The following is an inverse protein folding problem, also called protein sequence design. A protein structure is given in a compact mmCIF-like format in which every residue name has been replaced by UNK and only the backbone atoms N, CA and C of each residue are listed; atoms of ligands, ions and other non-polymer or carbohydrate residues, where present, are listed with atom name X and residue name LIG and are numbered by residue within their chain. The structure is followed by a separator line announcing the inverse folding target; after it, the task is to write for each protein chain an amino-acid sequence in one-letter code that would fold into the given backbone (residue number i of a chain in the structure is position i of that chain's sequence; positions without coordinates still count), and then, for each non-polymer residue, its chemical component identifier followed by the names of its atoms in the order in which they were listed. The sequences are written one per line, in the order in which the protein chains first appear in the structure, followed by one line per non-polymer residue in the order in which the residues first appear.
data_IF_322253845162
#
_entry.id   IF_322253845162
#
_cell.length_a   1.000
_cell.length_b   1.000
_cell.length_c   1.000
_cell.angle_alpha   90.00
_cell.angle_beta   90.00
_cell.angle_gamma   90.00
#
_symmetry.space_group_name_H-M   'P 1'
#
loop_
_entity.id
_entity.type
_entity.pdbx_description
1 polymer ?
#
# COMPACT_ATOMS: atom_id res chain seq x y z
N UNK A 1 25.27 64.38 28.52
CA UNK A 1 26.10 63.18 27.47
C UNK A 1 25.33 61.83 28.09
N UNK A 2 24.31 61.31 26.92
CA UNK A 2 23.23 60.07 27.46
C UNK A 2 24.29 59.07 26.30
N UNK A 3 24.51 58.49 27.42
CA UNK A 3 25.15 57.13 26.63
C UNK A 3 24.26 55.74 26.44
N UNK A 4 24.24 55.31 25.04
CA UNK A 4 23.11 54.84 24.67
C UNK A 4 23.95 53.28 24.58
N UNK A 5 23.24 52.41 25.36
CA UNK A 5 23.50 50.92 25.67
C UNK A 5 23.27 50.30 24.06
N UNK A 6 23.44 50.12 23.53
CA UNK A 6 23.16 48.82 21.81
C UNK A 6 23.40 47.91 22.98
N UNK A 7 22.05 47.19 22.99
CA UNK A 7 21.86 45.56 23.45
C UNK A 7 21.90 45.16 22.21
N UNK A 8 23.08 44.06 22.04
CA UNK A 8 23.25 43.33 20.42
C UNK A 8 23.02 41.68 21.43
N UNK A 9 21.91 41.65 20.55
CA UNK A 9 21.07 40.12 20.40
C UNK A 9 21.63 39.60 20.18
N UNK A 10 22.50 38.79 20.74
CA UNK A 10 23.34 37.43 19.76
C UNK A 10 22.23 36.61 19.95
N UNK A 11 21.59 36.09 18.57
CA UNK A 11 21.06 34.87 18.01
C UNK A 11 22.01 33.72 17.96
N UNK A 12 21.71 33.06 18.88
CA UNK A 12 22.85 31.57 18.96
C UNK A 12 21.78 30.79 17.69
N UNK A 13 22.26 30.50 16.81
CA UNK A 13 21.74 29.85 15.61
C UNK A 13 22.92 28.46 16.11
N UNK A 14 21.68 28.03 16.83
CA UNK A 14 22.06 26.48 16.81
C UNK A 14 22.05 25.42 15.79
N UNK A 15 23.44 25.02 15.69
CA UNK A 15 23.03 24.20 14.36
C UNK A 15 22.05 23.09 14.28
N UNK A 16 21.14 23.02 13.28
CA UNK A 16 20.03 22.30 13.25
C UNK A 16 20.66 20.90 12.40
N UNK A 17 21.30 19.97 13.55
CA UNK A 17 21.43 19.08 12.75
C UNK A 17 20.53 18.58 12.02
N UNK A 18 20.84 18.32 10.32
CA UNK A 18 19.62 17.65 9.63
C UNK A 18 19.80 15.82 10.47
N UNK A 19 18.61 15.29 10.42
CA UNK A 19 18.54 14.10 10.75
C UNK A 19 18.34 13.29 9.87
N UNK A 20 18.58 11.88 10.29
CA UNK A 20 18.61 10.97 8.72
C UNK A 20 17.06 9.64 9.59
N UNK A 21 16.32 9.50 8.75
CA UNK A 21 15.32 8.99 8.99
C UNK A 21 15.06 7.70 8.01
N UNK A 22 14.71 5.83 8.26
CA UNK A 22 14.27 5.29 7.64
C UNK A 22 13.14 4.88 7.21
N UNK A 23 12.52 5.34 6.06
CA UNK A 23 11.53 5.24 5.54
C UNK A 23 11.27 3.66 5.01
N UNK A 24 10.61 2.96 5.49
CA UNK A 24 10.32 1.28 4.87
C UNK A 24 8.86 1.00 4.29
N UNK A 25 8.83 -0.19 3.47
CA UNK A 25 7.37 -0.31 2.60
C UNK A 25 7.81 -1.85 2.51
N UNK A 26 6.95 -2.17 1.68
CA UNK A 26 6.41 -3.74 1.69
C UNK A 26 6.45 -3.72 -0.16
N UNK A 27 6.97 -5.27 -0.60
CA UNK A 27 7.14 -5.45 -1.55
C UNK A 27 5.72 -5.87 -2.40
N UNK A 28 5.11 -4.83 -2.51
CA UNK A 28 3.61 -5.58 -3.29
C UNK A 28 4.16 -5.81 -4.95
N UNK A 29 4.69 -4.79 -5.59
CA UNK A 29 5.38 -5.61 -6.98
C UNK A 29 6.88 -5.44 -6.98
N UNK A 30 7.53 -5.89 -7.78
CA UNK A 30 8.90 -5.89 -8.26
C UNK A 30 9.83 -4.87 -7.55
N UNK A 31 10.22 -4.82 -6.57
CA UNK A 31 10.99 -4.06 -5.75
C UNK A 31 12.01 -2.71 -6.81
N UNK A 32 12.21 -2.83 -8.11
CA UNK A 32 12.75 -1.71 -8.84
C UNK A 32 11.90 -0.88 -8.71
N UNK A 33 10.56 -1.04 -9.62
CA UNK A 33 9.40 -0.44 -9.33
C UNK A 33 9.02 0.41 -8.45
N UNK A 34 8.94 -0.41 -6.75
CA UNK A 34 8.41 0.27 -6.14
C UNK A 34 9.50 1.65 -5.28
N UNK A 35 11.03 0.82 -5.94
CA UNK A 35 12.04 2.18 -5.40
C UNK A 35 12.00 3.49 -6.56
N UNK A 36 11.97 2.89 -8.06
CA UNK A 36 11.25 3.95 -8.76
C UNK A 36 10.39 4.65 -8.36
N UNK A 37 9.16 4.53 -8.03
CA UNK A 37 7.96 5.05 -7.68
C UNK A 37 8.38 6.00 -5.87
N UNK A 38 8.58 5.56 -5.28
CA UNK A 38 8.58 5.99 -3.92
C UNK A 38 10.41 6.59 -3.60
N UNK A 39 10.97 6.87 -4.70
CA UNK A 39 12.25 7.85 -4.48
C UNK A 39 12.01 9.50 -4.68
N UNK A 40 11.24 9.51 -5.37
CA UNK A 40 10.83 10.98 -5.35
C UNK A 40 9.73 11.48 -4.51
N UNK A 41 9.18 10.60 -3.46
CA UNK A 41 8.59 10.90 -2.35
C UNK A 41 9.73 11.54 -0.94
N UNK A 42 10.01 10.36 -1.20
CA UNK A 42 12.15 10.70 -0.27
C UNK A 42 12.57 11.69 -0.39
N UNK A 43 12.95 11.92 -1.75
CA UNK A 43 13.24 13.68 -2.10
C UNK A 43 12.70 14.74 -1.64
N UNK A 44 11.07 14.53 -2.18
CA UNK A 44 10.12 15.61 -1.48
C UNK A 44 10.19 15.81 -0.10
N UNK A 45 10.49 14.71 1.08
CA UNK A 45 10.02 14.59 2.01
C UNK A 45 11.36 14.89 2.34
N UNK A 46 12.54 14.77 2.23
CA UNK A 46 14.01 15.80 2.35
C UNK A 46 14.20 16.85 2.23
N UNK A 47 13.49 17.18 1.20
CA UNK A 47 13.29 18.79 1.00
C UNK A 47 12.60 19.38 1.94
N UNK A 48 11.55 19.31 1.89
CA UNK A 48 10.72 20.36 2.69
C UNK A 48 10.85 20.07 4.57
N UNK A 49 11.31 18.87 4.76
CA UNK A 49 11.54 18.64 6.43
C UNK A 49 13.10 19.07 6.35
N UNK A 50 13.91 19.10 6.24
CA UNK A 50 15.75 19.47 6.17
C UNK A 50 15.98 18.42 6.52
N UNK A 51 15.69 17.36 6.75
CA UNK A 51 15.91 15.67 7.28
C UNK A 51 16.38 15.31 5.92
N UNK A 52 17.03 13.65 6.47
CA UNK A 52 17.45 12.85 4.78
C UNK A 52 16.32 11.52 5.55
N UNK A 53 15.50 11.41 4.37
CA UNK A 53 14.96 9.93 4.16
C UNK A 53 15.53 8.83 3.58
N UNK A 54 15.81 7.87 3.80
CA UNK A 54 16.38 6.76 3.23
C UNK A 54 15.21 5.51 3.16
N UNK A 55 14.76 5.59 1.79
CA UNK A 55 14.00 4.45 1.42
C UNK A 55 14.80 2.59 1.33
N UNK A 56 13.80 2.09 2.20
CA UNK A 56 14.42 0.51 2.32
C UNK A 56 12.55 -0.09 1.81
N UNK A 57 13.14 -1.18 1.05
CA UNK A 57 12.38 -2.11 0.58
C UNK A 57 12.10 -3.40 1.17
N UNK A 58 11.27 -3.85 1.99
CA UNK A 58 11.63 -5.07 2.51
C UNK A 58 10.99 -5.94 2.00
N UNK A 59 12.03 -7.25 2.25
CA UNK A 59 12.47 -8.72 1.33
C UNK A 59 10.46 -9.30 1.45
N UNK A 60 9.60 -8.85 2.43
CA UNK A 60 8.47 -9.36 2.45
C UNK A 60 7.65 -8.58 3.21
N UNK A 61 6.43 -8.84 3.64
CA UNK A 61 5.12 -7.97 4.47
C UNK A 61 5.59 -8.31 6.05
N UNK A 62 6.42 -9.75 5.87
CA UNK A 62 6.57 -10.09 7.55
C UNK A 62 7.64 -9.28 8.47
N UNK A 63 8.45 -9.04 7.20
CA UNK A 63 10.04 -8.13 8.09
C UNK A 63 9.90 -6.66 7.82
N UNK A 64 8.57 -5.72 7.09
CA UNK A 64 8.08 -4.57 7.39
C UNK A 64 7.81 -4.79 8.76
N UNK A 65 6.50 -5.75 9.05
CA UNK A 65 5.79 -5.71 10.36
C UNK A 65 7.26 -5.79 11.88
N UNK A 66 7.74 -6.71 11.49
CA UNK A 66 8.78 -6.91 12.51
C UNK A 66 9.86 -6.06 12.70
N UNK A 67 10.52 -5.03 11.76
CA UNK A 67 11.09 -4.06 11.63
C UNK A 67 10.44 -2.61 12.57
N UNK A 68 8.82 -2.61 12.05
CA UNK A 68 7.86 -1.55 13.12
C UNK A 68 7.84 -2.16 14.50
N UNK A 69 8.06 -3.27 14.75
CA UNK A 69 7.87 -3.88 15.96
C UNK A 69 9.31 -3.43 16.80
N UNK A 70 9.77 -3.85 16.09
CA UNK A 70 11.74 -3.90 16.69
C UNK A 70 11.96 -2.19 16.60
N UNK A 71 11.29 -1.45 16.13
CA UNK A 71 11.49 0.29 15.95
C UNK A 71 12.82 0.17 15.42
N UNK A 72 12.92 -0.57 14.40
CA UNK A 72 14.31 -0.47 13.57
C UNK A 72 13.92 0.10 12.16
N UNK A 73 12.73 1.06 12.32
CA UNK A 73 12.77 1.50 11.16
C UNK A 73 11.61 2.99 11.49
N UNK A 74 11.92 4.52 11.01
CA UNK A 74 10.83 5.45 11.84
C UNK A 74 9.96 5.81 11.10
N UNK A 75 9.91 5.32 10.04
CA UNK A 75 8.26 5.66 9.22
C UNK A 75 7.95 4.41 8.21
N UNK A 76 6.69 4.21 8.07
CA UNK A 76 6.29 2.98 7.11
C UNK A 76 5.21 3.89 6.24
N UNK A 77 5.62 3.15 4.88
CA UNK A 77 3.73 2.79 4.29
C UNK A 77 3.70 0.93 4.57
N UNK A 78 2.41 0.82 5.11
CA UNK A 78 1.84 -0.11 5.03
C UNK A 78 0.34 -0.36 4.61
N UNK A 79 0.08 -1.41 4.20
CA UNK A 79 -0.94 -1.60 3.41
C UNK A 79 -2.59 -2.13 4.93
N UNK A 80 -3.15 -1.82 4.17
CA UNK A 80 -4.63 -1.60 5.30
C UNK A 80 -4.81 -2.71 6.10
N UNK A 81 -4.57 -4.13 6.26
CA UNK A 81 -4.30 -5.27 6.58
C UNK A 81 -3.64 -4.84 7.78
N UNK A 82 -1.99 -4.83 7.57
CA UNK A 82 -0.98 -4.37 8.20
C UNK A 82 -1.13 -3.57 9.12
N UNK A 83 -1.66 -2.21 8.94
CA UNK A 83 -2.32 -0.94 9.96
C UNK A 83 -3.13 -1.69 10.71
N UNK A 84 -3.87 -2.31 10.37
CA UNK A 84 -4.65 -2.76 11.42
C UNK A 84 -4.61 -3.58 12.69
N UNK A 85 -4.07 -4.49 12.44
CA UNK A 85 -3.05 -5.66 13.62
C UNK A 85 -1.76 -4.76 13.91
N UNK A 86 -1.08 -4.15 12.65
CA UNK A 86 0.12 -3.40 14.01
C UNK A 86 -0.37 -2.27 15.29
N UNK A 87 -1.72 -1.18 14.55
CA UNK A 87 -2.25 -0.76 15.23
C UNK A 87 -3.11 -1.57 17.03
N UNK A 88 -3.45 -2.61 16.70
CA UNK A 88 -3.74 -3.80 17.97
C UNK A 88 -2.90 -4.06 19.13
N UNK A 89 -1.69 -4.39 17.77
CA UNK A 89 -0.14 -5.12 19.13
C UNK A 89 0.56 -3.52 19.26
N UNK A 90 0.32 -2.54 18.82
CA UNK A 90 1.47 -1.62 18.82
C UNK A 90 0.63 -0.16 18.97
N UNK A 91 -0.41 0.18 20.06
CA UNK A 91 -1.14 1.34 20.45
C UNK A 91 -0.39 2.55 20.30
N UNK A 92 0.72 2.92 20.68
CA UNK A 92 1.91 3.64 20.90
C UNK A 92 2.04 4.00 19.11
N UNK A 93 1.88 3.28 18.33
CA UNK A 93 2.56 3.39 16.51
C UNK A 93 1.22 4.93 16.38
N UNK A 94 2.03 5.69 15.96
CA UNK A 94 1.56 7.06 15.18
C UNK A 94 1.04 6.92 13.87
N UNK A 95 -0.41 6.78 13.84
CA UNK A 95 -0.93 7.48 12.24
C UNK A 95 -0.91 8.50 11.78
N UNK A 96 0.33 9.10 10.69
CA UNK A 96 0.18 9.92 9.87
C UNK A 96 -0.52 10.26 8.81
N UNK A 97 -1.17 9.42 8.12
CA UNK A 97 -2.14 9.85 6.93
C UNK A 97 -2.54 9.00 6.02
N UNK A 98 -3.43 8.81 5.39
CA UNK A 98 -4.11 8.00 4.52
C UNK A 98 -3.56 8.35 3.07
N UNK A 99 -3.11 7.62 1.92
CA UNK A 99 -3.13 7.37 0.65
C UNK A 99 -4.34 8.13 0.07
N UNK A 100 -3.85 8.91 -0.66
CA UNK A 100 -5.30 9.25 -1.64
C UNK A 100 -5.12 8.62 -3.32
N UNK A 101 -6.12 8.15 -4.05
CA UNK A 101 -5.69 8.34 -5.37
C UNK A 101 -7.28 8.54 -6.06
N UNK A 102 -7.15 9.05 -7.34
CA UNK A 102 -8.01 9.24 -8.11
C UNK A 102 -8.44 7.95 -8.94
N UNK A 103 -10.00 7.92 -9.13
CA UNK A 103 -10.44 6.92 -9.57
C UNK A 103 -11.02 6.52 -10.65
N UNK A 104 -11.75 6.15 -11.41
CA UNK A 104 -11.66 6.15 -12.68
C UNK A 104 -12.64 7.13 -13.26
N UNK A 105 -13.62 7.65 -12.22
CA UNK A 105 -14.25 8.60 -12.57
C UNK A 105 -13.38 10.23 -12.26
N UNK A 106 -12.37 10.07 -11.83
CA UNK A 106 -11.33 11.19 -11.76
C UNK A 106 -11.76 11.44 -10.32
N UNK A 107 -12.58 11.12 -9.55
CA UNK A 107 -12.71 11.71 -8.00
C UNK A 107 -11.44 11.36 -7.10
N UNK A 108 -11.54 12.00 -6.07
CA UNK A 108 -10.32 11.49 -5.30
C UNK A 108 -11.28 10.70 -4.33
N UNK A 109 -10.33 9.97 -3.90
CA UNK A 109 -10.72 8.87 -3.12
C UNK A 109 -10.16 7.96 -2.06
N UNK A 110 -10.18 7.57 -0.62
CA UNK A 110 -9.53 7.12 0.06
C UNK A 110 -9.26 5.60 0.02
N UNK A 111 -10.00 5.36 -1.30
CA UNK A 111 -10.93 3.72 -1.01
C UNK A 111 -10.00 3.22 -2.40
N UNK A 112 -9.94 2.01 -2.73
CA UNK A 112 -9.12 0.84 -4.10
C UNK A 112 -10.09 -0.46 -3.88
N UNK A 113 -9.84 -0.99 -4.91
CA UNK A 113 -10.80 -2.64 -5.07
C UNK A 113 -10.06 -3.37 -5.12
N UNK A 114 -9.88 -4.63 -4.70
CA UNK A 114 -9.64 -5.84 -5.12
C UNK A 114 -10.18 -6.74 -6.39
N UNK A 115 -9.64 -6.91 -7.26
CA UNK A 115 -10.23 -7.64 -8.76
C UNK A 115 -10.33 -9.22 -8.30
N UNK A 116 -10.65 -10.14 -8.57
CA UNK A 116 -10.99 -11.46 -9.36
C UNK A 116 -10.74 -11.20 -10.95
N UNK A 117 -9.60 -11.53 -11.43
CA UNK A 117 -9.50 -11.47 -13.07
C UNK A 117 -9.06 -12.74 -13.81
N UNK A 118 -9.30 -12.93 -14.72
CA UNK A 118 -8.92 -13.68 -16.00
C UNK A 118 -8.55 -12.75 -17.38
N UNK A 119 -7.94 -13.86 -18.32
CA UNK A 119 -7.86 -13.37 -19.64
C UNK A 119 -8.85 -13.77 -20.65
N UNK A 120 -9.53 -12.84 -21.56
CA UNK A 120 -10.31 -12.74 -22.46
C UNK A 120 -10.71 -14.31 -22.96
N UNK A 121 -9.53 -14.80 -23.60
CA UNK A 121 -9.11 -15.50 -24.42
C UNK A 121 -9.04 -17.02 -23.42
N UNK A 122 -9.21 -17.25 -22.19
CA UNK A 122 -9.57 -18.20 -21.32
C UNK A 122 -11.29 -18.43 -21.71
N UNK A 123 -12.16 -17.55 -22.01
CA UNK A 123 -13.19 -17.72 -22.34
C UNK A 123 -13.86 -18.40 -20.88
N UNK A 124 -13.38 -17.50 -19.49
CA UNK A 124 -14.10 -17.71 -18.01
C UNK A 124 -14.76 -16.40 -18.08
N UNK A 125 -16.30 -16.26 -17.90
CA UNK A 125 -17.11 -15.31 -17.82
C UNK A 125 -17.64 -14.99 -16.49
N UNK A 126 -17.43 -15.71 -15.54
CA UNK A 126 -17.95 -16.12 -14.27
C UNK A 126 -17.06 -16.75 -12.99
N UNK A 127 -17.29 -16.64 -11.76
CA UNK A 127 -16.51 -17.25 -10.98
C UNK A 127 -17.02 -18.87 -10.83
N UNK A 128 -18.32 -18.95 -10.78
CA UNK A 128 -18.57 -20.95 -11.24
C UNK A 128 -17.59 -21.17 -12.16
N UNK A 129 -17.94 -20.97 -13.35
CA UNK A 129 -16.83 -21.53 -14.90
C UNK A 129 -14.82 -21.03 -14.06
N UNK A 130 -14.93 -20.65 -13.13
CA UNK A 130 -13.64 -20.56 -12.36
C UNK A 130 -13.11 -21.95 -12.06
N UNK A 131 -13.81 -22.90 -11.73
CA UNK A 131 -14.11 -24.33 -10.83
C UNK A 131 -12.90 -25.14 -11.68
N UNK A 132 -11.94 -25.56 -10.73
CA UNK A 132 -11.10 -26.80 -11.85
C UNK A 132 -9.96 -26.12 -12.32
N UNK A 133 -9.75 -25.11 -11.94
CA UNK A 133 -8.84 -24.01 -12.84
C UNK A 133 -7.52 -23.73 -11.86
N UNK A 134 -6.44 -23.17 -12.35
CA UNK A 134 -5.33 -22.62 -11.37
C UNK A 134 -5.60 -21.23 -11.50
N UNK A 135 -5.66 -20.87 -10.34
CA UNK A 135 -5.82 -19.68 -9.42
C UNK A 135 -4.15 -19.12 -8.72
N UNK A 136 -4.16 -17.95 -8.25
CA UNK A 136 -2.97 -17.39 -7.96
C UNK A 136 -3.31 -15.73 -7.04
N UNK A 137 -3.06 -16.29 -5.87
CA UNK A 137 -3.31 -14.73 -4.66
C UNK A 137 -1.70 -14.48 -5.15
N UNK A 138 -1.66 -13.28 -4.72
CA UNK A 138 -0.25 -12.47 -4.41
C UNK A 138 0.06 -13.18 -3.18
N UNK A 139 0.18 -12.51 -1.53
CA UNK A 139 0.88 -13.06 -0.69
C UNK A 139 -0.57 -13.11 0.52
N UNK A 140 0.08 -13.90 1.98
CA UNK A 140 -1.13 -13.87 2.44
C UNK A 140 -1.70 -12.47 3.72
N UNK A 141 -0.45 -11.52 3.66
CA UNK A 141 0.02 -10.18 4.22
C UNK A 141 -0.75 -9.31 3.38
N UNK A 142 -1.24 -9.92 2.18
CA UNK A 142 -1.51 -8.64 0.84
C UNK A 142 -3.58 -8.35 1.10
N UNK A 143 -3.51 -7.31 1.43
CA UNK A 143 -5.00 -6.72 1.16
C UNK A 143 -6.18 -7.30 0.13
N UNK A 144 -5.44 -6.21 -0.61
CA UNK A 144 -6.23 -7.06 -1.84
C UNK A 144 -5.91 -8.26 -2.68
N UNK A 145 -4.56 -8.60 -2.76
CA UNK A 145 -4.39 -9.92 -3.45
C UNK A 145 -4.81 -11.34 -2.35
N UNK A 146 -5.26 -10.99 -1.21
CA UNK A 146 -5.54 -12.02 -0.20
C UNK A 146 -6.74 -12.01 0.66
N UNK A 147 -6.75 -10.73 1.54
CA UNK A 147 -7.34 -10.99 2.68
C UNK A 147 -9.56 -10.69 1.70
N UNK A 148 -9.21 -9.52 0.97
CA UNK A 148 -10.74 -9.43 0.28
C UNK A 148 -10.73 -10.10 -0.52
N UNK A 149 -10.60 -10.90 -1.80
CA UNK A 149 -10.82 -12.16 -2.07
C UNK A 149 -10.91 -13.57 -1.95
N UNK A 150 -10.44 -13.30 -0.37
CA UNK A 150 -11.29 -14.95 0.55
C UNK A 150 -12.29 -14.12 0.61
N UNK A 151 -12.91 -12.43 0.85
CA UNK A 151 -14.35 -12.50 1.36
C UNK A 151 -15.34 -12.81 0.18
N UNK A 152 -14.45 -12.50 -1.24
CA UNK A 152 -15.52 -12.68 -1.98
C UNK A 152 -16.07 -14.19 -2.17
N UNK A 153 -14.52 -15.01 -1.87
CA UNK A 153 -15.11 -16.33 -1.96
C UNK A 153 -16.03 -16.98 -1.03
N UNK A 154 -15.78 -17.04 -0.06
CA UNK A 154 -16.79 -16.47 1.35
C UNK A 154 -18.03 -16.46 1.04
N UNK A 155 -18.30 -15.22 0.75
CA UNK A 155 -19.76 -14.33 0.24
C UNK A 155 -20.38 -15.69 -1.06
N UNK A 156 -19.26 -16.14 -1.91
CA UNK A 156 -19.43 -17.18 -2.89
C UNK A 156 -19.65 -18.44 -2.22
N UNK A 157 -20.20 -19.07 -0.87
CA UNK A 157 -19.52 -20.09 -0.54
C UNK A 157 -18.49 -20.89 -1.09
N UNK A 158 -17.48 -20.52 -1.81
CA UNK A 158 -16.10 -20.58 -2.31
C UNK A 158 -14.91 -20.92 -1.07
N UNK A 159 -14.63 -22.35 -1.33
CA UNK A 159 -13.55 -22.39 -0.34
C UNK A 159 -12.26 -22.85 -1.47
N UNK A 160 -11.64 -22.01 -2.13
CA UNK A 160 -10.53 -21.82 -2.92
C UNK A 160 -9.86 -22.92 -2.84
N UNK A 161 -9.28 -23.48 -1.90
CA UNK A 161 -8.39 -25.17 -1.74
C UNK A 161 -8.86 -26.25 -2.12
N UNK A 162 -10.32 -26.49 -2.41
CA UNK A 162 -11.49 -27.20 -2.91
C UNK A 162 -12.19 -27.25 -4.41
N UNK A 163 -11.98 -25.40 -4.53
CA UNK A 163 -12.61 -25.30 -5.51
C UNK A 163 -12.05 -25.21 -7.14
N UNK A 164 -10.63 -24.42 -6.57
CA UNK A 164 -9.69 -24.53 -7.51
C UNK A 164 -8.94 -25.98 -7.71
N UNK A 165 -8.48 -26.10 -9.14
CA UNK A 165 -7.70 -27.48 -9.17
C UNK A 165 -6.04 -27.55 -8.25
N UNK A 166 -5.70 -26.17 -8.12
CA UNK A 166 -4.06 -25.54 -7.47
C UNK A 166 -4.48 -24.15 -7.37
N UNK A 167 -4.07 -23.34 -6.15
CA UNK A 167 -3.61 -22.45 -5.48
C UNK A 167 -2.35 -22.03 -5.35
N UNK A 168 -2.26 -21.26 -6.03
CA UNK A 168 -0.20 -20.61 -5.99
C UNK A 168 -0.12 -19.11 -4.91
N UNK A 169 0.98 -18.88 -4.86
CA UNK A 169 0.72 -17.47 -3.80
C UNK A 169 2.34 -17.25 -4.56
N UNK A 170 2.16 -15.85 -5.64
CA UNK A 170 3.19 -15.89 -6.29
C UNK A 170 3.99 -14.05 -5.91
N UNK A 171 3.40 -13.75 -4.73
CA UNK A 171 4.04 -13.24 -3.57
C UNK A 171 3.82 -11.47 -4.26
N UNK A 172 3.24 -11.59 -5.59
CA UNK A 172 3.37 -9.89 -6.47
C UNK A 172 2.32 -9.57 -7.22
N UNK A 173 1.87 -8.20 -7.68
CA UNK A 173 1.13 -8.06 -8.11
C UNK A 173 1.23 -8.70 -9.35
N UNK A 174 2.27 -8.05 -9.89
CA UNK A 174 2.90 -7.81 -11.17
C UNK A 174 3.33 -9.62 -11.63
N UNK A 175 3.80 -10.49 -10.70
CA UNK A 175 3.81 -11.84 -11.10
C UNK A 175 2.45 -12.45 -11.21
N UNK A 176 1.36 -11.85 -10.45
CA UNK A 176 0.11 -12.77 -10.92
C UNK A 176 -0.58 -12.28 -12.49
N UNK A 177 0.37 -10.95 -12.95
CA UNK A 177 -0.43 -10.55 -14.26
C UNK A 177 0.84 -11.21 -15.16
N UNK A 178 1.96 -11.37 -15.35
CA UNK A 178 3.00 -12.20 -15.64
C UNK A 178 2.59 -13.22 -16.08
N UNK A 179 1.70 -14.47 -14.36
CA UNK A 179 1.29 -15.89 -15.26
C UNK A 179 -0.08 -15.50 -15.60
N UNK A 180 -1.00 -14.85 -15.83
CA UNK A 180 -1.83 -14.67 -16.68
C UNK A 180 -1.36 -14.50 -17.92
N UNK A 181 -0.81 -13.59 -18.27
CA UNK A 181 -0.04 -13.33 -19.10
C UNK A 181 0.66 -14.78 -20.19
N UNK A 182 1.55 -15.14 -19.61
CA UNK A 182 1.96 -16.90 -19.98
C UNK A 182 0.99 -18.14 -19.62
N UNK A 183 -0.11 -17.75 -18.90
CA UNK A 183 -0.95 -18.84 -19.14
C UNK A 183 -0.83 -19.75 -18.33
N UNK A 184 0.25 -19.67 -17.49
CA UNK A 184 0.50 -20.10 -16.35
C UNK A 184 -0.39 -20.68 -15.36
N UNK A 185 -1.45 -19.62 -15.14
CA UNK A 185 -2.41 -19.53 -14.36
C UNK A 185 -3.82 -19.19 -14.90
N UNK A 186 -5.13 -19.66 -14.38
CA UNK A 186 -6.44 -19.07 -15.54
C UNK A 186 -6.86 -17.90 -14.64
N UNK A 187 -6.89 -17.75 -13.42
CA UNK A 187 -7.25 -17.02 -12.60
C UNK A 187 -6.21 -16.24 -11.59
N UNK A 188 -6.33 -15.17 -11.44
CA UNK A 188 -5.51 -14.19 -10.29
C UNK A 188 -6.31 -13.22 -9.45
N UNK A 189 -6.03 -12.78 -8.49
CA UNK A 189 -6.40 -11.75 -7.43
C UNK A 189 -5.39 -10.87 -7.21
N UNK A 190 -5.76 -9.81 -7.40
CA UNK A 190 -4.92 -8.30 -7.96
C UNK A 190 -5.74 -6.80 -7.23
N UNK A 191 -4.76 -5.85 -7.34
CA UNK A 191 -5.35 -4.42 -7.01
C UNK A 191 -5.84 -4.01 -8.05
N UNK A 192 -6.88 -3.18 -8.30
CA UNK A 192 -7.58 -2.50 -9.00
C UNK A 192 -6.20 -1.30 -10.05
N UNK A 193 -5.12 -0.93 -9.14
CA UNK A 193 -4.05 -0.11 -9.93
C UNK A 193 -2.94 -0.89 -10.20
N UNK A 194 -3.04 -2.56 -10.35
CA UNK A 194 -2.30 -3.43 -10.84
C UNK A 194 -3.41 -3.70 -12.34
N UNK A 195 -4.52 -3.75 -12.19
CA UNK A 195 -5.07 -4.34 -13.58
C UNK A 195 -5.15 -2.96 -14.08
N UNK A 196 -5.24 -1.93 -14.09
CA UNK A 196 -5.03 -0.85 -14.89
C UNK A 196 -3.98 0.00 -15.40
N UNK A 197 -2.85 -0.60 -14.88
CA UNK A 197 -1.61 -0.73 -15.11
C UNK A 197 -1.45 -1.61 -16.29
N UNK A 198 -1.90 -2.65 -16.34
CA UNK A 198 -1.71 -4.13 -17.00
C UNK A 198 -2.77 -3.47 -18.29
N UNK A 199 -3.51 -3.13 -18.39
CA UNK A 199 -4.56 -2.39 -19.11
C UNK A 199 -3.74 -1.52 -20.11
N UNK A 200 -3.14 -0.60 -19.47
CA UNK A 200 -2.37 0.07 -20.37
C UNK A 200 -0.87 -0.36 -21.00
N UNK A 201 -0.46 -1.44 -20.53
CA UNK A 201 0.82 -2.06 -20.63
C UNK A 201 0.37 -3.18 -21.86
N UNK A 202 -0.51 -3.90 -21.64
CA UNK A 202 -1.14 -4.76 -22.24
C UNK A 202 -1.91 -4.91 -23.27
N UNK A 203 -2.96 -3.95 -23.14
CA UNK A 203 -4.17 -3.43 -23.84
C UNK A 203 -5.20 -4.23 -22.81
N UNK A 204 -6.48 -4.09 -23.95
CA UNK A 204 -7.36 -4.67 -23.26
C UNK A 204 -7.58 -6.07 -23.55
N UNK A 205 -7.06 -7.39 -22.73
CA UNK A 205 -6.57 -8.45 -22.68
C UNK A 205 -7.52 -9.25 -21.46
N UNK A 206 -8.15 -8.61 -19.99
CA UNK A 206 -7.94 -8.95 -18.96
C UNK A 206 -9.75 -8.82 -18.73
N UNK A 207 -10.47 -9.76 -18.35
CA UNK A 207 -12.07 -10.18 -17.85
C UNK A 207 -12.43 -9.79 -16.18
N UNK A 208 -12.92 -8.91 -15.57
CA UNK A 208 -12.79 -8.98 -14.26
C UNK A 208 -14.00 -10.02 -13.75
N UNK A 209 -13.87 -10.92 -13.15
CA UNK A 209 -15.08 -11.95 -12.64
C UNK A 209 -15.39 -11.27 -10.87
N UNK A 210 -14.68 -11.06 -10.16
CA UNK A 210 -15.35 -10.40 -9.77
C UNK A 210 -14.54 -8.88 -8.61
N UNK A 211 -15.19 -8.02 -7.99
CA UNK A 211 -14.88 -6.55 -7.67
C UNK A 211 -15.27 -7.04 -5.97
N UNK A 212 -14.74 -6.36 -5.27
CA UNK A 212 -14.60 -6.51 -3.71
C UNK A 212 -15.17 -5.25 -3.44
N UNK A 213 -15.63 -4.63 -2.62
CA UNK A 213 -15.98 -3.81 -1.53
C UNK A 213 -14.89 -3.16 -1.72
N UNK A 214 -15.42 -1.77 -1.38
CA UNK A 214 -13.97 -0.46 -1.13
C UNK A 214 -13.40 -1.18 0.01
N UNK A 215 -12.04 -0.69 -0.28
CA UNK A 215 -10.80 -1.31 0.66
C UNK A 215 -10.16 0.51 1.05
N UNK A 216 -10.12 0.74 2.06
CA UNK A 216 -9.58 1.83 2.60
C UNK A 216 -7.88 1.98 2.22
N UNK A 217 -7.40 2.63 1.53
CA UNK A 217 -6.06 3.19 0.96
C UNK A 217 -5.08 3.00 1.84
N UNK A 218 -3.48 2.49 1.91
CA UNK A 218 -2.68 2.63 2.80
C UNK A 218 -2.58 3.60 3.69
N UNK A 219 -2.10 3.02 4.50
CA UNK A 219 -1.43 4.49 5.75
C UNK A 219 -0.03 4.80 5.72
N UNK A 220 0.56 5.76 6.00
CA UNK A 220 1.85 6.32 6.54
C UNK A 220 2.09 6.44 7.75
N UNK A 221 2.71 5.47 8.80
CA UNK A 221 2.61 5.83 9.85
C UNK A 221 4.48 5.78 10.55
N UNK A 222 4.50 6.02 11.52
CA UNK A 222 5.42 6.56 12.26
C UNK A 222 5.95 5.58 13.38
N UNK A 223 7.04 5.10 13.47
CA UNK A 223 7.47 3.77 15.17
C UNK A 223 7.17 4.87 16.38
N UNK A 224 7.15 4.01 17.38
CA UNK A 224 6.45 5.06 18.58
C UNK A 224 7.61 5.38 19.38
N UNK A 225 9.10 5.37 18.66
CA UNK A 225 10.20 6.21 18.85
C UNK A 225 10.15 7.70 18.36
N UNK A 226 9.37 7.70 17.85
CA UNK A 226 9.55 9.13 16.58
C UNK A 226 8.44 10.31 17.66
N UNK A 227 8.65 11.04 18.15
CA UNK A 227 8.24 12.15 18.81
C UNK A 227 6.67 12.75 18.39
N UNK A 228 5.69 12.71 19.43
CA UNK A 228 4.60 12.95 18.59
C UNK A 228 4.13 14.75 17.87
N UNK A 229 5.18 15.57 18.05
CA UNK A 229 5.77 16.55 17.13
C UNK A 229 6.23 16.58 15.64
N UNK A 230 7.12 15.26 15.78
CA UNK A 230 7.43 15.23 14.26
C UNK A 230 6.73 14.19 13.48
N UNK A 231 6.15 13.47 14.09
CA UNK A 231 5.16 12.66 13.21
C UNK A 231 4.31 13.76 13.15
N UNK A 232 3.78 14.73 13.60
CA UNK A 232 2.73 15.64 13.48
C UNK A 232 3.00 16.79 12.34
N UNK A 233 4.62 16.95 12.27
CA UNK A 233 5.37 18.00 11.19
C UNK A 233 5.43 16.78 10.43
N UNK A 234 6.04 15.42 9.66
CA UNK A 234 5.88 14.57 8.59
C UNK A 234 4.11 14.16 7.98
N UNK A 235 3.56 14.71 8.60
CA UNK A 235 1.95 14.69 8.15
C UNK A 235 1.21 15.32 7.35
N UNK A 236 2.02 16.72 8.31
CA UNK A 236 1.82 18.04 7.60
C UNK A 236 2.09 17.99 6.56
N UNK A 237 3.52 17.65 5.81
CA UNK A 237 4.13 17.38 4.97
C UNK A 237 3.67 17.07 3.80
N UNK A 238 3.26 15.44 4.12
CA UNK A 238 2.23 14.72 3.21
C UNK A 238 1.08 15.32 2.39
N UNK A 239 0.45 16.09 3.49
CA UNK A 239 -1.33 15.76 3.64
C UNK A 239 -1.08 17.64 2.36
N UNK A 240 0.41 18.16 2.47
CA UNK A 240 0.26 19.29 1.78
C UNK A 240 0.80 19.43 0.33
N UNK A 241 1.61 18.07 0.30
CA UNK A 241 2.08 17.82 -1.03
C UNK A 241 1.35 18.26 -2.33
N UNK A 242 1.78 18.53 -3.54
CA UNK A 242 1.39 19.42 -4.59
C UNK A 242 0.86 18.04 -5.46
N UNK A 243 -0.39 18.23 -5.96
CA UNK A 243 -1.25 17.12 -6.57
C UNK A 243 0.34 16.66 -8.23
N UNK A 244 0.36 17.88 -8.75
CA UNK A 244 1.72 17.74 -9.48
C UNK A 244 2.75 17.19 -9.29
N UNK A 245 2.96 17.21 -7.66
CA UNK A 245 4.63 16.64 -7.56
C UNK A 245 4.91 15.70 -8.30
N UNK A 246 6.38 15.67 -8.38
CA UNK A 246 7.31 14.28 -9.15
C UNK A 246 6.41 12.73 -8.38
N UNK A 247 6.41 12.64 -7.22
CA UNK A 247 6.20 11.60 -6.58
C UNK A 247 4.64 10.89 -7.06
N UNK A 248 3.69 11.72 -7.53
CA UNK A 248 2.52 11.68 -7.51
C UNK A 248 2.78 11.17 -9.25
N UNK A 249 3.04 11.53 -9.92
CA UNK A 249 3.44 11.09 -11.46
C UNK A 249 4.31 9.64 -11.38
N UNK A 250 5.52 9.71 -10.54
CA UNK A 250 6.29 8.33 -10.43
C UNK A 250 5.35 7.44 -9.81
N UNK A 251 4.10 7.21 -8.68
CA UNK A 251 3.45 6.64 -8.32
C UNK A 251 2.25 6.03 -9.94
N UNK A 252 1.82 6.69 -10.34
CA UNK A 252 1.43 6.50 -11.90
C UNK A 252 2.13 5.50 -12.57
N UNK A 253 3.15 6.33 -12.82
CA UNK A 253 4.18 5.91 -14.24
C UNK A 253 4.29 4.33 -13.79
N UNK A 254 5.12 3.70 -12.51
CA UNK A 254 5.74 2.99 -12.22
C UNK A 254 5.04 1.70 -11.65
N UNK A 255 3.74 2.09 -10.72
CA UNK A 255 3.01 1.71 -10.20
C UNK A 255 1.44 1.16 -10.28
N UNK A 256 1.17 1.99 -11.87
CA UNK A 256 -0.86 2.28 -11.92
C UNK A 256 -1.43 2.83 -11.42
N UNK A 257 -0.50 3.71 -9.79
CA UNK A 257 -1.69 3.89 -9.03
C UNK A 257 -1.73 6.09 -8.98
N UNK A 258 -2.74 5.97 -9.76
CA UNK A 258 -3.34 7.43 -9.57
C UNK A 258 -2.97 8.56 -8.82
N UNK A 259 -2.08 8.63 -8.23
CA UNK A 259 -2.04 9.34 -6.82
C UNK A 259 -2.72 10.64 -7.03
N UNK A 260 -3.12 11.22 -5.96
CA UNK A 260 -3.90 12.11 -5.75
C UNK A 260 -3.56 13.05 -4.04
N UNK A 261 -2.32 12.06 -3.46
CA UNK A 261 -2.05 12.48 -2.42
C UNK A 261 -2.10 12.17 -1.10
N UNK A 262 -2.49 12.58 0.09
CA UNK A 262 -2.52 12.38 1.37
C UNK A 262 -3.66 13.15 2.05
N UNK A 263 -4.04 12.22 3.08
CA UNK A 263 -4.67 13.07 3.99
C UNK A 263 -5.30 12.19 5.40
N UNK A 264 -5.48 12.94 6.14
CA UNK A 264 -5.49 12.59 7.74
C UNK A 264 -6.87 12.03 7.76
N UNK A 265 -7.32 10.70 8.02
CA UNK A 265 -8.43 10.31 8.52
C UNK A 265 -8.80 10.33 9.90
N UNK A 266 -9.79 9.84 10.37
CA UNK A 266 -10.66 9.39 11.45
C UNK A 266 -9.83 7.72 11.87
N UNK A 267 -9.30 7.75 13.35
CA UNK A 267 -9.01 6.54 13.80
C UNK A 267 -10.52 4.99 13.45
N UNK A 268 -11.65 5.08 13.02
CA UNK A 268 -12.85 4.33 12.55
C UNK A 268 -12.17 4.40 11.14
N UNK A 269 -11.92 4.98 9.87
CA UNK A 269 -11.59 5.02 9.04
C UNK A 269 -11.40 3.42 8.52
N UNK A 270 -10.61 2.51 9.06
CA UNK A 270 -9.96 1.52 8.61
C UNK A 270 -10.93 0.33 9.39
N UNK A 271 -11.99 0.59 10.21
CA UNK A 271 -12.60 -0.46 10.87
C UNK A 271 -13.61 -1.31 10.08
N UNK A 272 -14.03 -0.84 9.03
CA UNK A 272 -14.11 -1.95 8.01
C UNK A 272 -13.33 -3.10 7.54
N UNK A 273 -12.07 -3.08 7.50
CA UNK A 273 -11.22 -3.97 7.19
C UNK A 273 -11.05 -5.13 8.19
N UNK A 274 -12.15 -4.71 9.90
CA UNK A 274 -12.20 -6.03 10.69
C UNK A 274 -13.35 -7.00 10.56
N UNK A 275 -13.67 -6.43 9.36
CA UNK A 275 -14.83 -7.76 8.70
C UNK A 275 -13.77 -9.19 7.72
N UNK A 276 -13.22 -8.48 7.20
CA UNK A 276 -12.15 -9.88 6.60
C UNK A 276 -11.49 -10.51 7.73
N UNK A 277 -11.11 -10.24 9.26
CA UNK A 277 -10.67 -11.00 9.92
C UNK A 277 -11.52 -11.96 10.61
N UNK A 278 -12.75 -12.24 10.42
CA UNK A 278 -14.17 -13.10 10.35
C UNK A 278 -14.24 -14.17 9.19
N UNK A 279 -13.25 -13.81 7.96
CA UNK A 279 -13.84 -15.15 7.64
C UNK A 279 -12.60 -16.15 8.11
N UNK A 280 -13.51 -17.76 7.79
CA UNK A 280 -13.12 -18.72 8.17
C UNK A 280 -11.66 -18.62 7.58
N UNK A 281 -10.47 -19.35 8.23
CA UNK A 281 -9.28 -19.64 7.56
C UNK A 281 -9.37 -20.97 7.05
N UNK A 282 -9.23 -21.21 5.85
CA UNK A 282 -9.46 -22.67 5.07
C UNK A 282 -8.41 -23.51 5.31
N UNK A 283 -8.23 -24.69 5.65
CA UNK A 283 -6.99 -24.89 5.83
C UNK A 283 -6.60 -25.66 4.52
N UNK A 284 -5.63 -25.49 3.71
CA UNK A 284 -5.07 -25.99 2.12
C UNK A 284 -5.36 -27.34 3.03
N UNK A 285 -6.26 -28.13 2.21
CA UNK A 285 -5.82 -29.80 1.98
C UNK A 285 -4.40 -30.27 1.33
N UNK A 286 -3.66 -30.83 2.16
CA UNK A 286 -2.49 -31.15 1.81
C UNK A 286 -2.39 -32.24 0.82
#
# INVERSE_FOLDING_TARGET
MVLKLFSFCLLLLLPLYAKEYTFATYPSNTPSKIIQALTPLMEYLSAQSGDTFKLVVTKDYDELTKRIEEKSVDFAWVNTKNFVLLKEKIPSLHYLVTYLEHSKSRQITPYYQAFIVTMKDANITSLEEAKNKHFAFTDKESTSGYAYPMMIFEAHHINPYTFFQKVFFLKKHDKVIEALMSHSIEIGAISDGTYYNALETYGDRFTILATSEPIPLDAIVASANISHQESQRIAHILETIPLDAPSNKAFEEHLGWASAGFVKKDEHFYDSFKRTLKVPLYETVQ
#
